data_IF_547942260540
#
_entry.id   IF_547942260540
#
_cell.length_a   1.000
_cell.length_b   1.000
_cell.length_c   1.000
_cell.angle_alpha   90.00
_cell.angle_beta   90.00
_cell.angle_gamma   90.00
#
_symmetry.space_group_name_H-M   'P 1'
#
loop_
_entity.id
_entity.type
_entity.pdbx_description
1 polymer ?
#
# COMPACT_ATOMS: atom_id res chain seq x y z
N UNK A 1 7.22 -2.50 78.01
CA UNK A 1 5.89 -1.65 77.94
C UNK A 1 5.56 -1.45 76.90
N UNK A 2 4.62 -2.27 76.42
CA UNK A 2 3.84 -2.04 75.17
C UNK A 2 4.75 -2.31 74.14
N UNK A 3 4.06 -3.21 73.03
CA UNK A 3 2.41 -3.20 72.28
C UNK A 3 2.23 -3.98 71.50
N UNK A 4 0.53 -4.32 71.47
CA UNK A 4 -0.07 -5.36 70.54
C UNK A 4 -0.80 -4.05 70.24
N UNK A 5 -1.84 -4.81 68.79
CA UNK A 5 -2.05 -5.40 68.09
C UNK A 5 -1.82 -4.94 66.40
N UNK A 6 -1.91 -6.50 65.42
CA UNK A 6 -1.97 -6.20 64.42
C UNK A 6 -3.53 -5.89 63.69
N UNK A 7 -3.94 -5.48 62.96
CA UNK A 7 -4.68 -4.24 62.17
C UNK A 7 -4.32 -4.83 60.38
N UNK A 8 -5.84 -5.30 60.02
CA UNK A 8 -6.40 -5.79 58.85
C UNK A 8 -5.77 -4.55 57.51
N UNK A 9 -5.13 -4.72 56.21
CA UNK A 9 -5.28 -4.20 55.07
C UNK A 9 -6.72 -3.94 54.95
N UNK A 10 -7.00 -2.67 54.34
CA UNK A 10 -8.18 -2.47 53.23
C UNK A 10 -8.10 -2.15 51.76
N UNK A 11 -8.89 -2.54 51.15
CA UNK A 11 -9.30 -1.83 49.66
C UNK A 11 -7.71 -1.92 48.20
N UNK A 12 -8.19 -3.10 47.70
CA UNK A 12 -8.43 -2.77 46.26
C UNK A 12 -8.05 -1.33 45.82
N UNK A 13 -7.02 -1.25 45.11
CA UNK A 13 -6.49 -0.10 44.29
C UNK A 13 -7.29 -0.17 42.61
N UNK A 14 -8.34 0.57 42.69
CA UNK A 14 -8.83 0.71 41.76
C UNK A 14 -8.36 0.63 40.45
N UNK A 15 -8.70 -0.26 39.16
CA UNK A 15 -8.37 -0.90 37.94
C UNK A 15 -8.68 0.32 36.93
N UNK A 16 -7.23 1.51 37.12
CA UNK A 16 -7.29 2.20 36.20
C UNK A 16 -5.77 2.43 35.16
N UNK A 17 -5.04 1.23 34.92
CA UNK A 17 -4.25 0.84 34.17
C UNK A 17 -4.38 0.13 33.18
N UNK A 18 -5.50 -0.20 32.90
CA UNK A 18 -6.42 -0.48 31.71
C UNK A 18 -6.89 0.07 30.50
N UNK A 19 -7.27 1.37 30.62
CA UNK A 19 -7.40 2.40 30.17
C UNK A 19 -6.49 3.17 28.76
N UNK A 20 -5.41 2.75 28.60
CA UNK A 20 -5.21 3.23 27.33
C UNK A 20 -4.22 2.59 26.23
N UNK A 21 -4.98 1.68 25.83
CA UNK A 21 -4.76 1.39 24.12
C UNK A 21 -6.16 0.87 23.97
N UNK A 22 -7.52 1.79 23.73
CA UNK A 22 -8.44 1.43 23.10
C UNK A 22 -8.42 2.90 21.87
N UNK A 23 -7.54 3.45 21.52
CA UNK A 23 -7.66 4.76 20.24
C UNK A 23 -8.58 3.77 19.54
N UNK A 24 -10.31 4.44 19.75
CA UNK A 24 -11.32 3.91 18.57
C UNK A 24 -10.78 4.08 17.11
N UNK A 25 -10.66 3.43 16.24
CA UNK A 25 -10.33 2.95 14.83
C UNK A 25 -11.40 4.22 13.88
N UNK A 26 -9.77 5.30 13.44
CA UNK A 26 -10.66 6.50 12.76
C UNK A 26 -11.02 5.33 11.63
N UNK A 27 -12.50 5.89 11.29
CA UNK A 27 -12.83 5.99 10.22
C UNK A 27 -12.96 6.88 9.39
N UNK A 28 -12.98 6.30 8.10
CA UNK A 28 -12.94 7.62 6.46
C UNK A 28 -14.48 8.33 6.65
N UNK A 29 -14.51 9.55 6.32
CA UNK A 29 -15.32 10.31 6.51
C UNK A 29 -15.80 10.15 5.00
N UNK A 30 -17.22 10.68 4.81
CA UNK A 30 -17.88 10.61 3.17
C UNK A 30 -17.05 11.31 2.32
N UNK A 31 -16.30 12.32 2.49
CA UNK A 31 -15.26 13.38 1.61
C UNK A 31 -13.92 12.33 1.49
N UNK A 32 -13.71 11.91 2.42
CA UNK A 32 -12.13 10.77 2.16
C UNK A 32 -12.46 9.86 1.55
N UNK A 33 -13.50 9.35 1.77
CA UNK A 33 -13.91 8.08 1.00
C UNK A 33 -14.22 8.58 -0.33
N UNK A 34 -15.00 9.39 -0.59
CA UNK A 34 -15.54 9.48 -1.84
C UNK A 34 -13.84 9.96 -2.89
N UNK A 35 -13.02 10.87 -2.67
CA UNK A 35 -11.64 11.18 -2.69
C UNK A 35 -10.75 9.61 -3.10
N UNK A 36 -10.96 8.80 -2.30
CA UNK A 36 -10.11 7.50 -2.54
C UNK A 36 -10.72 6.87 -3.64
N UNK A 37 -12.48 7.20 -3.83
CA UNK A 37 -13.20 6.48 -4.81
C UNK A 37 -12.56 6.93 -6.28
N UNK A 38 -12.52 7.84 -6.40
CA UNK A 38 -12.18 8.93 -7.95
C UNK A 38 -10.65 8.58 -8.49
N UNK A 39 -10.16 8.03 -7.80
CA UNK A 39 -8.78 8.20 -8.29
C UNK A 39 -9.22 6.96 -9.13
N UNK A 40 -8.28 7.24 -10.72
CA UNK A 40 -8.67 6.68 -11.84
C UNK A 40 -7.86 5.26 -11.62
N UNK A 41 -8.58 4.34 -12.21
CA UNK A 41 -7.73 2.83 -11.82
C UNK A 41 -7.32 2.63 -13.42
N UNK A 42 -6.10 2.88 -13.67
CA UNK A 42 -4.73 2.35 -14.98
C UNK A 42 -5.21 1.03 -15.67
N UNK A 43 -5.60 0.22 -14.51
CA UNK A 43 -5.83 -1.05 -14.93
C UNK A 43 -6.89 -1.42 -15.68
N UNK A 44 -8.27 -0.65 -15.55
CA UNK A 44 -9.25 -0.61 -16.20
C UNK A 44 -9.44 -0.23 -17.20
N UNK A 45 -9.54 -0.61 -18.58
CA UNK A 45 -9.64 -0.23 -19.91
C UNK A 45 -11.13 0.59 -20.31
N UNK A 46 -12.11 0.54 -19.42
CA UNK A 46 -12.75 1.60 -19.20
C UNK A 46 -12.62 2.79 -18.74
N UNK A 47 -11.77 3.11 -18.07
CA UNK A 47 -11.40 4.68 -18.22
C UNK A 47 -10.13 5.19 -18.89
N UNK A 48 -10.15 4.81 -19.97
CA UNK A 48 -9.00 5.09 -21.01
C UNK A 48 -7.96 4.10 -20.90
N UNK A 49 -7.20 4.13 -22.40
CA UNK A 49 -5.93 3.66 -22.75
C UNK A 49 -5.20 4.09 -21.42
N UNK A 50 -3.77 2.77 -21.04
CA UNK A 50 -3.08 3.37 -20.29
C UNK A 50 -1.92 1.66 -20.50
N UNK A 51 -0.68 2.23 -20.39
CA UNK A 51 0.56 1.41 -20.59
C UNK A 51 0.64 0.14 -19.85
N UNK A 52 0.22 -0.06 -18.65
CA UNK A 52 -0.24 -0.84 -17.28
C UNK A 52 -1.24 -1.95 -18.09
N UNK A 53 -2.41 -1.35 -18.84
CA UNK A 53 -2.96 -2.71 -19.78
C UNK A 53 -2.42 -3.38 -21.02
N UNK A 54 -1.52 -2.89 -21.21
CA UNK A 54 -0.30 -3.50 -22.24
C UNK A 54 0.44 -4.88 -21.12
N UNK A 55 1.15 -4.12 -20.59
CA UNK A 55 2.05 -5.05 -19.92
C UNK A 55 1.11 -5.65 -18.93
N UNK A 56 0.23 -6.09 -18.60
CA UNK A 56 -0.74 -6.75 -17.37
C UNK A 56 -1.37 -7.80 -18.47
N UNK A 57 -1.91 -7.18 -19.56
CA UNK A 57 -2.15 -8.12 -20.93
C UNK A 57 -0.97 -9.39 -21.05
N UNK A 58 0.13 -8.55 -21.34
CA UNK A 58 1.86 -9.58 -21.93
C UNK A 58 1.35 -10.74 -20.90
N UNK A 59 1.42 -10.11 -19.44
CA UNK A 59 1.61 -11.29 -18.10
C UNK A 59 0.57 -12.23 -18.43
N UNK A 60 -0.86 -12.09 -18.63
CA UNK A 60 -1.85 -12.79 -18.41
C UNK A 60 -1.54 -14.28 -20.05
N UNK A 61 -1.42 -13.20 -21.05
CA UNK A 61 -1.32 -13.85 -21.99
C UNK A 61 -0.35 -15.09 -22.03
N UNK A 62 1.33 -14.21 -21.48
CA UNK A 62 2.04 -15.59 -21.34
C UNK A 62 1.70 -16.42 -20.18
N UNK A 63 1.25 -16.19 -19.27
CA UNK A 63 1.15 -17.44 -18.56
C UNK A 63 -0.38 -18.22 -18.98
N UNK A 64 -1.24 -17.45 -19.37
CA UNK A 64 -2.33 -18.66 -20.26
C UNK A 64 -1.75 -19.45 -21.53
N UNK A 65 -1.12 -18.84 -22.45
CA UNK A 65 -0.11 -19.10 -23.28
C UNK A 65 0.80 -20.97 -22.45
N UNK A 66 1.47 -20.58 -21.63
CA UNK A 66 2.44 -21.29 -20.81
C UNK A 66 1.92 -22.87 -20.61
N UNK A 67 0.38 -22.32 -19.79
CA UNK A 67 -0.08 -23.27 -19.19
C UNK A 67 -1.55 -23.98 -19.77
N UNK A 68 -1.60 -23.10 -21.25
CA UNK A 68 -2.82 -23.79 -22.14
C UNK A 68 -4.24 -23.50 -21.19
N UNK A 69 -4.17 -22.30 -20.61
CA UNK A 69 -5.53 -22.31 -19.93
C UNK A 69 -6.20 -20.80 -20.05
N UNK A 70 -7.67 -20.42 -19.69
CA UNK A 70 -8.20 -19.89 -19.83
C UNK A 70 -7.93 -18.84 -18.57
N UNK A 71 -8.25 -17.20 -18.58
CA UNK A 71 -8.03 -16.39 -18.10
C UNK A 71 -9.69 -15.67 -17.66
N UNK A 72 -9.54 -15.69 -15.80
CA UNK A 72 -10.96 -14.84 -15.44
C UNK A 72 -10.43 -14.10 -14.80
N UNK A 73 -10.53 -12.53 -15.27
CA UNK A 73 -10.58 -11.50 -15.01
C UNK A 73 -11.48 -10.86 -14.05
N UNK A 74 -11.76 -10.86 -12.41
CA UNK A 74 -12.27 -10.28 -11.73
C UNK A 74 -12.38 -8.70 -11.43
N UNK A 75 -13.29 -7.96 -11.61
CA UNK A 75 -13.70 -6.69 -10.95
C UNK A 75 -14.42 -6.71 -10.14
N UNK A 76 -14.22 -6.55 -9.42
CA UNK A 76 -15.85 -6.31 -8.02
C UNK A 76 -14.76 -4.61 -7.30
N UNK A 77 -16.27 -4.02 -6.64
CA UNK A 77 -15.77 -2.97 -6.31
C UNK A 77 -14.80 -2.73 -4.95
N UNK A 78 -13.65 -1.83 -5.03
CA UNK A 78 -13.07 -1.81 -3.90
C UNK A 78 -13.27 -1.78 -2.20
N UNK A 79 -14.43 -1.64 -2.45
CA UNK A 79 -15.18 -1.89 -0.88
C UNK A 79 -15.49 -2.96 -0.51
N UNK A 80 -14.70 -3.88 -0.07
CA UNK A 80 -14.43 -5.22 0.82
C UNK A 80 -15.12 -5.17 2.46
N UNK A 81 -15.73 -6.46 2.56
CA UNK A 81 -15.59 -6.75 4.33
C UNK A 81 -14.39 -7.06 4.64
N UNK A 82 -14.08 -7.05 5.99
CA UNK A 82 -13.12 -6.80 6.63
C UNK A 82 -12.66 -8.91 6.53
N UNK A 83 -13.36 -9.21 6.69
CA UNK A 83 -13.72 -10.53 6.74
C UNK A 83 -12.68 -10.96 5.08
N UNK A 84 -12.79 -10.85 4.16
CA UNK A 84 -12.57 -11.24 2.58
C UNK A 84 -11.13 -10.58 2.85
N UNK A 85 -10.86 -8.94 3.46
CA UNK A 85 -9.74 -8.76 3.20
C UNK A 85 -8.36 -9.02 3.43
N UNK A 86 -9.30 -10.19 5.01
CA UNK A 86 -7.82 -10.36 6.06
C UNK A 86 -8.09 -11.94 6.56
N UNK A 87 -9.28 -12.35 7.03
CA UNK A 87 -10.07 -13.54 7.87
C UNK A 87 -9.41 -14.50 6.95
N UNK A 88 -10.20 -14.33 5.60
CA UNK A 88 -10.65 -15.71 4.72
C UNK A 88 -9.19 -15.68 4.23
N UNK A 89 -8.12 -14.79 4.04
CA UNK A 89 -6.63 -14.96 3.99
C UNK A 89 -5.88 -15.52 5.00
N UNK A 90 -6.54 -15.79 6.30
CA UNK A 90 -5.71 -15.91 7.27
C UNK A 90 -4.61 -14.85 7.75
N UNK A 91 -4.88 -13.84 7.92
CA UNK A 91 -4.02 -13.05 8.77
C UNK A 91 -4.96 -13.17 10.20
N UNK A 92 -3.78 -13.03 11.22
CA UNK A 92 -4.08 -12.74 12.49
C UNK A 92 -5.10 -11.25 13.33
N UNK A 93 -5.69 -11.48 14.29
CA UNK A 93 -6.71 -10.62 14.47
C UNK A 93 -5.50 -9.69 14.98
N UNK A 94 -4.48 -9.39 15.51
CA UNK A 94 -3.98 -8.94 16.12
C UNK A 94 -2.44 -8.43 15.28
N UNK A 95 -2.80 -8.57 13.65
CA UNK A 95 -1.79 -8.21 12.53
C UNK A 95 -1.62 -7.09 12.31
N UNK A 96 -0.65 -6.20 12.13
CA UNK A 96 -0.15 -5.06 12.39
C UNK A 96 -0.86 -4.33 11.27
N UNK A 97 -0.61 -4.98 10.02
CA UNK A 97 -1.40 -4.49 8.88
C UNK A 97 -3.02 -4.56 9.14
N UNK A 98 -3.98 -4.90 10.03
CA UNK A 98 -4.98 -4.52 10.33
C UNK A 98 -5.18 -2.81 11.27
N UNK A 99 -4.15 -2.74 11.91
CA UNK A 99 -4.13 -1.61 12.38
C UNK A 99 -4.70 -0.51 11.85
N UNK A 100 -5.41 0.41 12.16
CA UNK A 100 -5.56 1.77 11.33
C UNK A 100 -4.87 2.60 10.99
N UNK A 101 -4.15 2.54 11.51
CA UNK A 101 -2.96 3.39 10.95
C UNK A 101 -2.09 3.43 9.55
N UNK A 102 -2.38 1.48 8.79
CA UNK A 102 -2.22 1.32 7.51
C UNK A 102 -3.62 1.01 6.47
N UNK A 103 -4.62 1.11 7.43
CA UNK A 103 -5.51 0.64 6.62
C UNK A 103 -6.95 1.40 6.98
N UNK A 104 -7.19 1.35 5.53
CA UNK A 104 -8.67 2.97 5.52
C UNK A 104 -10.09 1.68 5.50
N UNK A 105 -10.49 1.94 6.93
CA UNK A 105 -11.59 1.36 7.37
C UNK A 105 -12.78 2.41 7.27
N UNK A 106 -14.38 1.98 7.11
CA UNK A 106 -15.11 2.34 6.53
C UNK A 106 -16.51 2.46 7.80
N UNK A 107 -16.37 0.67 8.32
CA UNK A 107 -16.91 0.56 9.65
C UNK A 107 -16.12 -0.42 10.02
N UNK A 108 -17.08 -1.20 11.43
CA UNK A 108 -15.94 -2.51 12.19
C UNK A 108 -15.91 -3.42 10.96
N UNK A 109 -16.64 -3.98 10.21
CA UNK A 109 -16.63 -4.45 9.44
C UNK A 109 -16.71 -4.40 7.72
N UNK A 110 -16.23 -3.09 7.37
CA UNK A 110 -16.19 -2.89 5.56
C UNK A 110 -14.44 -1.94 5.62
N UNK A 111 -14.19 -1.90 4.56
CA UNK A 111 -12.91 -1.26 4.23
C UNK A 111 -12.77 -0.95 2.87
N UNK A 112 -12.05 -0.19 2.74
CA UNK A 112 -10.99 0.03 1.12
C UNK A 112 -10.00 -1.30 1.31
N UNK A 113 -10.04 -2.54 0.37
CA UNK A 113 -9.33 -3.04 -0.17
C UNK A 113 -7.85 -2.19 0.36
N UNK A 114 -7.28 -3.53 1.40
CA UNK A 114 -5.48 -2.68 1.51
C UNK A 114 -4.67 -3.58 0.42
N UNK A 115 -5.13 -4.68 -0.03
CA UNK A 115 -4.67 -5.75 -1.49
C UNK A 115 -5.59 -6.15 -2.75
N UNK A 116 -5.27 -6.72 -3.69
CA UNK A 116 -6.10 -7.36 -4.86
C UNK A 116 -6.67 -8.45 -4.23
N UNK A 117 -5.78 -9.52 -3.62
CA UNK A 117 -6.24 -10.28 -2.67
C UNK A 117 -7.13 -11.09 -2.00
N UNK A 118 -7.69 -9.54 -1.60
CA UNK A 118 -8.83 -9.51 -0.57
C UNK A 118 -10.03 -9.33 -1.54
N UNK A 119 -9.60 -9.72 -2.79
CA UNK A 119 -11.04 -9.91 -3.73
C UNK A 119 -11.07 -11.64 -4.15
N UNK A 120 -9.92 -12.53 -3.53
CA UNK A 120 -9.90 -14.11 -4.17
C UNK A 120 -10.64 -14.54 -3.21
N UNK A 121 -10.96 -14.19 -2.01
CA UNK A 121 -11.75 -15.29 -1.54
C UNK A 121 -13.16 -15.52 -1.75
N UNK A 122 -13.46 -14.43 -2.50
CA UNK A 122 -14.81 -13.97 -3.17
C UNK A 122 -14.86 -14.68 -4.84
N UNK A 123 -13.76 -14.50 -5.37
CA UNK A 123 -13.43 -14.80 -6.67
C UNK A 123 -13.27 -16.57 -6.26
N UNK A 124 -12.78 -16.93 -5.55
CA UNK A 124 -12.34 -18.72 -5.70
C UNK A 124 -14.01 -19.34 -5.12
N UNK A 125 -14.59 -18.43 -4.67
CA UNK A 125 -15.54 -19.25 -3.72
C UNK A 125 -17.01 -19.66 -4.89
N UNK A 126 -16.72 -18.95 -5.67
CA UNK A 126 -17.68 -19.80 -7.15
C UNK A 126 -17.80 -20.71 -7.23
N UNK A 127 -15.95 -21.36 -7.27
CA UNK A 127 -15.85 -22.87 -7.86
C UNK A 127 -16.70 -23.70 -6.51
N UNK A 128 -16.57 -23.59 -5.77
CA UNK A 128 -17.61 -24.76 -4.67
C UNK A 128 -18.17 -25.66 -5.14
N UNK A 129 -19.06 -24.95 -6.02
CA UNK A 129 -20.35 -25.54 -6.62
C UNK A 129 -20.03 -26.38 -8.02
N UNK A 130 -18.63 -26.40 -8.91
CA UNK A 130 -18.69 -26.61 -9.87
C UNK A 130 -17.86 -28.21 -9.90
N UNK A 131 -18.58 -29.00 -10.72
CA UNK A 131 -18.40 -30.30 -10.79
C UNK A 131 -17.44 -30.61 -11.99
N UNK A 132 -17.28 -29.79 -13.10
CA UNK A 132 -16.37 -29.87 -14.17
C UNK A 132 -14.76 -29.51 -13.31
N UNK A 133 -13.96 -30.46 -14.27
CA UNK A 133 -12.37 -30.05 -13.73
C UNK A 133 -12.45 -28.39 -14.40
N UNK A 134 -11.53 -28.19 -13.19
CA UNK A 134 -10.90 -26.31 -13.26
C UNK A 134 -9.48 -26.61 -13.47
N UNK A 135 -8.89 -25.45 -14.19
CA UNK A 135 -7.35 -25.13 -14.39
C UNK A 135 -7.66 -23.76 -15.21
N UNK A 136 -7.58 -22.93 -14.26
CA UNK A 136 -7.75 -21.65 -14.83
C UNK A 136 -6.54 -20.20 -13.88
N UNK A 137 -6.38 -19.49 -14.61
CA UNK A 137 -6.07 -18.12 -14.15
C UNK A 137 -6.71 -17.09 -14.13
N UNK A 138 -7.34 -16.59 -12.53
CA UNK A 138 -7.74 -15.84 -11.94
C UNK A 138 -6.87 -14.58 -11.70
N UNK A 139 -7.55 -13.66 -12.36
CA UNK A 139 -6.53 -12.57 -12.26
C UNK A 139 -7.67 -11.24 -12.03
N UNK A 140 -7.04 -10.53 -10.74
CA UNK A 140 -7.63 -9.39 -9.95
C UNK A 140 -6.94 -8.12 -9.86
N UNK A 141 -6.75 -7.54 -11.06
CA UNK A 141 -6.10 -5.95 -11.07
C UNK A 141 -7.02 -4.84 -10.24
N UNK A 142 -6.09 -3.91 -10.20
CA UNK A 142 -7.01 -2.85 -9.81
C UNK A 142 -5.92 -2.52 -8.63
N UNK A 143 -6.66 -0.95 -8.04
CA UNK A 143 -6.25 -0.20 -6.67
C UNK A 143 -6.20 -0.84 -5.41
N UNK A 144 -5.28 -0.79 -4.58
CA UNK A 144 -5.15 -0.94 -3.38
C UNK A 144 -5.47 0.34 -2.75
N UNK A 145 -6.04 0.48 -1.35
CA UNK A 145 -5.61 1.89 -0.63
C UNK A 145 -5.14 1.59 0.84
N UNK A 146 -3.67 2.18 0.92
CA UNK A 146 -3.33 1.78 1.79
C UNK A 146 -2.90 3.39 2.85
N UNK A 147 -2.35 3.57 3.87
CA UNK A 147 -1.76 4.58 4.22
C UNK A 147 -0.16 4.33 4.28
N UNK A 148 0.53 5.11 3.42
CA UNK A 148 1.73 4.94 2.94
C UNK A 148 2.63 6.22 2.72
N UNK A 149 3.72 5.91 2.54
CA UNK A 149 4.67 7.13 2.51
C UNK A 149 4.69 7.79 0.68
N UNK A 150 5.08 9.54 1.02
CA UNK A 150 5.01 9.71 -0.33
C UNK A 150 6.70 10.06 -0.83
N UNK A 151 6.25 9.59 -1.61
CA UNK A 151 7.89 9.42 -2.10
C UNK A 151 7.68 9.08 -3.84
N UNK A 152 9.25 8.84 -4.99
CA UNK A 152 9.31 8.98 -6.05
C UNK A 152 8.49 7.15 -6.72
N UNK A 153 8.75 7.20 -5.85
CA UNK A 153 8.48 5.20 -5.88
C UNK A 153 7.37 4.41 -5.11
N UNK A 154 6.47 4.93 -3.90
CA UNK A 154 5.39 5.19 -3.23
C UNK A 154 4.11 5.84 -3.38
N UNK A 155 2.65 5.34 -3.42
CA UNK A 155 1.32 6.29 -3.78
C UNK A 155 0.71 5.30 -2.39
N UNK A 156 -0.01 6.32 -1.93
CA UNK A 156 -0.89 5.57 -1.08
C UNK A 156 -2.33 4.63 -1.89
N UNK A 157 -2.48 5.34 -3.44
CA UNK A 157 -3.31 4.17 -3.71
C UNK A 157 -2.69 3.34 -5.03
N UNK A 158 -1.48 2.60 -4.79
CA UNK A 158 -1.12 1.90 -5.92
C UNK A 158 -2.05 0.48 -6.83
N UNK A 159 -1.54 0.24 -7.62
CA UNK A 159 -2.54 -0.81 -8.65
C UNK A 159 -1.42 -1.85 -8.14
N UNK A 160 -2.48 -2.67 -7.83
CA UNK A 160 -1.94 -4.46 -7.79
C UNK A 160 -2.89 -5.63 -9.10
N UNK A 161 -2.54 -6.32 -9.17
CA UNK A 161 -2.56 -7.45 -9.53
C UNK A 161 -2.19 -9.39 -8.70
N UNK A 162 -3.82 -9.51 -8.45
CA UNK A 162 -3.49 -10.85 -7.92
C UNK A 162 -3.60 -11.65 -9.40
N UNK A 163 -2.59 -12.84 -9.26
CA UNK A 163 -2.75 -13.97 -10.63
C UNK A 163 -2.28 -15.24 -9.19
N UNK A 164 -3.90 -15.99 -10.20
CA UNK A 164 -4.05 -17.31 -8.99
C UNK A 164 -4.59 -18.30 -10.00
N UNK A 165 -3.67 -19.12 -9.86
CA UNK A 165 -3.58 -20.42 -10.82
C UNK A 165 -4.56 -21.13 -10.72
N UNK A 166 -5.82 -21.45 -10.03
CA UNK A 166 -6.48 -22.75 -9.34
C UNK A 166 -7.07 -23.56 -9.83
N UNK A 167 -6.52 -25.10 -9.39
CA UNK A 167 -6.41 -25.91 -10.03
C UNK A 167 -7.82 -27.00 -8.99
N UNK A 168 -8.58 -28.00 -9.98
CA UNK A 168 -9.29 -28.80 -9.61
C UNK A 168 -7.99 -30.15 -9.08
N UNK A 169 -7.41 -30.48 -8.93
CA UNK A 169 -6.39 -31.37 -8.31
C UNK A 169 -5.63 -30.91 -7.57
N UNK A 170 -4.60 -31.72 -6.99
CA UNK A 170 -3.88 -31.98 -5.24
C UNK A 170 -2.42 -31.37 -5.72
N UNK A 171 -2.03 -31.69 -6.80
CA UNK A 171 -0.60 -31.82 -7.69
C UNK A 171 -0.09 -30.81 -7.94
N UNK A 172 -0.12 -29.40 -7.48
CA UNK A 172 0.46 -28.27 -7.37
C UNK A 172 2.10 -28.12 -6.99
N UNK A 173 2.97 -27.69 -7.54
CA UNK A 173 4.18 -28.18 -7.22
C UNK A 173 5.32 -26.72 -6.87
N UNK A 174 6.39 -26.56 -6.15
CA UNK A 174 7.23 -25.53 -6.00
C UNK A 174 7.94 -25.62 -7.46
N UNK A 175 7.92 -26.59 -8.72
CA UNK A 175 8.20 -26.29 -9.91
C UNK A 175 7.08 -25.37 -10.72
N UNK A 176 6.15 -26.01 -10.78
CA UNK A 176 4.98 -24.96 -10.83
C UNK A 176 5.09 -23.20 -10.29
N UNK A 177 5.58 -22.81 -9.79
CA UNK A 177 5.89 -22.04 -8.85
C UNK A 177 6.76 -21.33 -9.35
N UNK A 178 8.08 -21.54 -9.87
CA UNK A 178 9.30 -21.42 -10.64
C UNK A 178 9.06 -21.20 -11.94
N UNK A 179 8.12 -21.77 -12.59
CA UNK A 179 7.89 -21.74 -13.82
C UNK A 179 6.63 -20.33 -14.49
N UNK A 180 6.05 -20.40 -13.23
CA UNK A 180 5.18 -18.90 -12.80
C UNK A 180 6.39 -18.01 -12.97
N UNK A 181 6.88 -17.86 -11.92
CA UNK A 181 7.97 -16.71 -11.58
C UNK A 181 8.70 -16.35 -13.15
N UNK A 182 9.24 -17.52 -13.54
CA UNK A 182 10.04 -17.07 -14.73
C UNK A 182 8.59 -16.73 -16.17
N UNK A 183 7.70 -16.77 -15.92
CA UNK A 183 7.34 -16.25 -17.10
C UNK A 183 6.81 -14.71 -16.67
N UNK A 184 6.18 -14.66 -15.45
CA UNK A 184 5.99 -13.18 -15.09
C UNK A 184 7.44 -12.53 -14.93
N UNK A 185 8.52 -12.43 -14.92
CA UNK A 185 9.62 -11.30 -14.96
C UNK A 185 9.59 -11.82 -16.37
N UNK A 186 9.83 -12.57 -17.39
CA UNK A 186 10.35 -12.39 -18.41
C UNK A 186 9.25 -11.74 -19.36
N UNK A 187 8.37 -11.60 -18.95
CA UNK A 187 6.53 -11.01 -19.61
C UNK A 187 6.98 -9.37 -18.91
N UNK A 188 7.39 -9.03 -17.90
CA UNK A 188 7.51 -7.81 -17.42
C UNK A 188 8.54 -7.06 -18.06
N UNK A 189 9.95 -7.98 -17.44
CA UNK A 189 11.09 -7.13 -17.72
C UNK A 189 12.07 -8.41 -18.23
N UNK A 190 11.94 -8.57 -20.11
CA UNK A 190 12.61 -9.60 -20.92
C UNK A 190 14.03 -9.61 -20.71
N UNK A 191 14.91 -10.39 -20.45
CA UNK A 191 16.39 -11.03 -20.25
C UNK A 191 16.36 -10.48 -18.78
N UNK A 192 15.74 -9.62 -17.91
CA UNK A 192 16.23 -9.73 -17.22
C UNK A 192 16.98 -10.74 -15.60
N UNK A 193 17.87 -10.92 -15.10
CA UNK A 193 18.19 -11.65 -14.14
C UNK A 193 16.91 -11.64 -12.69
N UNK A 194 16.78 -12.67 -12.25
CA UNK A 194 16.21 -13.21 -10.89
C UNK A 194 16.25 -13.53 -9.79
N UNK A 195 15.96 -13.30 -9.00
CA UNK A 195 16.27 -14.82 -8.02
C UNK A 195 14.91 -14.54 -7.10
N UNK A 196 14.77 -15.86 -5.68
CA UNK A 196 14.03 -15.91 -4.93
C UNK A 196 14.05 -15.63 -3.72
N UNK A 197 13.54 -14.99 -2.52
CA UNK A 197 13.77 -15.14 -1.12
C UNK A 197 12.65 -15.99 -0.25
N UNK A 198 12.85 -16.74 0.48
CA UNK A 198 11.54 -17.16 1.45
C UNK A 198 10.69 -16.11 2.10
N UNK A 199 9.58 -16.14 1.64
CA UNK A 199 8.29 -14.99 2.10
C UNK A 199 7.82 -15.86 3.45
N UNK A 200 6.88 -15.05 4.45
CA UNK A 200 5.85 -16.24 4.62
C UNK A 200 4.80 -15.14 4.91
N UNK A 201 3.57 -15.62 4.33
CA UNK A 201 2.16 -15.30 3.99
C UNK A 201 1.41 -15.92 4.77
N UNK A 202 0.32 -15.33 5.55
CA UNK A 202 -0.88 -15.44 5.57
C UNK A 202 -1.76 -16.65 4.64
N UNK A 203 -1.58 -16.89 3.43
CA UNK A 203 -2.57 -17.24 2.26
C UNK A 203 -1.82 -18.31 1.75
N UNK A 204 -0.42 -18.05 1.67
CA UNK A 204 0.24 -18.82 0.88
C UNK A 204 1.61 -20.20 1.63
N UNK A 205 1.42 -21.41 1.12
CA UNK A 205 2.96 -22.21 1.42
C UNK A 205 3.98 -22.32 0.56
N UNK A 206 5.12 -22.17 1.18
CA UNK A 206 6.12 -22.28 0.17
C UNK A 206 6.51 -20.75 -0.45
N UNK A 207 6.08 -19.71 -0.03
CA UNK A 207 5.76 -17.89 -0.17
C UNK A 207 7.21 -17.72 -0.35
N UNK A 208 7.87 -17.22 -1.25
CA UNK A 208 8.73 -16.49 -1.48
C UNK A 208 8.62 -14.82 -2.59
N UNK A 209 9.30 -14.40 -2.04
CA UNK A 209 9.72 -12.51 -2.80
C UNK A 209 10.38 -12.67 -3.83
N UNK A 210 9.83 -12.33 -5.21
CA UNK A 210 10.72 -12.38 -6.61
C UNK A 210 11.63 -11.20 -6.43
N UNK A 211 12.66 -10.92 -6.74
CA UNK A 211 13.63 -10.21 -6.93
C UNK A 211 14.42 -10.08 -8.30
N UNK A 212 14.08 -8.68 -8.99
CA UNK A 212 14.77 -8.67 -10.48
C UNK A 212 16.07 -7.81 -10.31
N UNK A 213 17.50 -7.94 -10.71
CA UNK A 213 18.22 -7.26 -10.79
C UNK A 213 18.32 -6.37 -11.77
N UNK A 214 18.05 -4.62 -11.62
CA UNK A 214 18.34 -3.41 -12.07
C UNK A 214 18.91 -2.61 -11.59
N UNK A 215 19.45 -1.75 -12.21
CA UNK A 215 20.72 -0.79 -12.34
C UNK A 215 21.20 -0.98 -10.98
N UNK A 216 21.54 -2.16 -11.03
CA UNK A 216 22.98 -2.50 -10.30
C UNK A 216 22.38 -2.85 -8.40
N UNK A 217 21.33 -3.11 -8.82
CA UNK A 217 20.33 -3.12 -7.44
C UNK A 217 19.55 -4.64 -7.65
N UNK A 218 18.96 -5.54 -6.22
CA UNK A 218 18.52 -6.12 -6.51
C UNK A 218 16.80 -5.47 -5.94
N UNK A 219 15.48 -5.43 -6.57
CA UNK A 219 14.81 -4.85 -6.42
C UNK A 219 13.34 -5.74 -6.35
N UNK A 220 12.22 -5.71 -5.39
CA UNK A 220 11.36 -6.47 -5.24
C UNK A 220 10.62 -6.32 -6.17
N UNK A 221 9.73 -7.38 -7.26
CA UNK A 221 8.80 -7.22 -8.11
C UNK A 221 7.60 -7.54 -7.69
N UNK A 222 7.58 -8.92 -7.21
CA UNK A 222 6.35 -9.65 -6.71
C UNK A 222 6.68 -10.50 -5.57
N UNK A 223 5.34 -11.34 -4.84
CA UNK A 223 5.51 -11.82 -3.81
C UNK A 223 4.41 -13.17 -4.72
N UNK A 224 4.57 -14.27 -4.18
CA UNK A 224 3.97 -16.13 -4.62
C UNK A 224 4.55 -17.22 -3.88
N UNK A 225 3.60 -17.97 -4.25
CA UNK A 225 3.66 -19.62 -3.41
C UNK A 225 2.70 -20.48 -4.12
N UNK A 226 2.21 -21.57 -2.80
CA UNK A 226 1.53 -22.66 -3.31
C UNK A 226 0.26 -21.80 -2.65
N UNK A 227 -1.02 -21.86 -2.80
CA UNK A 227 -2.11 -21.23 -2.39
C UNK A 227 -2.01 -22.44 -0.98
N UNK A 228 -2.32 -21.67 0.32
CA UNK A 228 -2.44 -21.99 1.37
C UNK A 228 -4.04 -23.15 1.52
N UNK A 229 -4.06 -24.36 2.17
CA UNK A 229 -5.22 -24.83 2.40
C UNK A 229 -6.46 -24.27 2.95
N UNK A 230 -5.70 -23.51 3.91
CA UNK A 230 -7.00 -23.25 5.01
C UNK A 230 -7.66 -21.78 4.17
N UNK A 231 -7.25 -21.07 3.12
CA UNK A 231 -7.34 -19.97 2.29
C UNK A 231 -8.60 -20.77 1.58
N UNK A 232 -8.35 -22.19 1.08
CA UNK A 232 -9.49 -23.05 -0.03
C UNK A 232 -10.24 -23.04 0.78
N UNK A 233 -9.94 -23.50 2.49
CA UNK A 233 -11.18 -24.38 3.46
C UNK A 233 -12.36 -23.00 3.62
N UNK A 234 -11.73 -22.24 3.58
CA UNK A 234 -12.68 -20.67 4.08
C UNK A 234 -13.27 -20.16 3.18
N UNK A 235 -12.97 -20.56 1.81
CA UNK A 235 -13.60 -19.84 0.70
C UNK A 235 -14.39 -21.30 -0.09
N UNK A 236 -14.72 -22.52 0.79
CA UNK A 236 -15.58 -23.77 0.57
C UNK A 236 -14.91 -25.05 -0.08
N UNK A 237 -13.45 -25.09 -0.44
CA UNK A 237 -12.90 -25.72 -1.58
C UNK A 237 -12.36 -26.69 -0.84
N UNK A 238 -12.47 -27.81 -1.09
CA UNK A 238 -11.78 -28.74 -0.52
C UNK A 238 -10.19 -28.99 -0.60
N UNK A 239 -9.00 -28.81 -0.19
CA UNK A 239 -7.73 -28.92 -0.34
C UNK A 239 -7.51 -30.59 -0.92
N UNK A 240 -8.00 -31.29 -0.46
CA UNK A 240 -7.89 -32.54 -1.04
C UNK A 240 -8.16 -32.68 -2.59
N UNK A 241 -8.93 -31.74 -2.95
CA UNK A 241 -9.63 -31.88 -4.24
C UNK A 241 -8.57 -30.94 -5.33
N UNK A 242 -8.33 -29.50 -4.42
CA UNK A 242 -7.80 -28.57 -5.23
C UNK A 242 -6.59 -27.53 -4.61
N UNK A 243 -6.07 -27.42 -5.54
CA UNK A 243 -4.47 -26.69 -5.13
C UNK A 243 -4.12 -25.72 -6.08
N UNK A 244 -3.36 -25.14 -5.89
CA UNK A 244 -2.70 -23.71 -6.85
C UNK A 244 -1.95 -23.05 -6.35
N UNK A 245 -1.32 -21.97 -7.24
CA UNK A 245 -0.67 -20.72 -7.08
C UNK A 245 -0.87 -19.72 -7.17
N UNK A 246 -0.42 -18.71 -6.32
CA UNK A 246 -0.92 -17.17 -5.52
C UNK A 246 0.75 -16.56 -6.42
N UNK A 247 -0.02 -15.37 -6.60
CA UNK A 247 1.22 -14.32 -7.08
C UNK A 247 0.09 -13.32 -6.67
N UNK A 248 1.08 -11.77 -5.94
CA UNK A 248 0.57 -10.30 -6.13
C UNK A 248 2.09 -10.16 -6.46
N UNK A 249 1.61 -8.83 -7.67
CA UNK A 249 2.42 -7.82 -8.27
C UNK A 249 2.02 -6.60 -8.20
N UNK A 250 3.02 -5.70 -7.62
CA UNK A 250 2.51 -4.37 -7.84
C UNK A 250 2.59 -3.71 -9.15
N UNK A 251 1.45 -3.08 -9.86
CA UNK A 251 1.67 -2.76 -11.42
C UNK A 251 2.45 -1.79 -11.88
N UNK A 252 2.42 -0.61 -10.28
CA UNK A 252 3.07 0.71 -10.60
C UNK A 252 4.49 0.36 -10.68
N UNK A 253 5.15 -0.06 -9.43
CA UNK A 253 6.62 -0.74 -9.70
C UNK A 253 7.11 -1.12 -10.87
N UNK A 254 6.09 -2.03 -11.44
CA UNK A 254 6.64 -3.22 -12.93
C UNK A 254 6.66 -2.22 -13.85
N UNK A 255 5.71 -0.97 -14.19
CA UNK A 255 5.75 -0.32 -15.37
C UNK A 255 6.63 0.48 -15.34
N UNK A 256 7.39 1.04 -13.86
CA UNK A 256 8.25 1.72 -13.47
C UNK A 256 9.60 1.04 -13.95
N UNK A 257 10.11 -0.16 -13.80
CA UNK A 257 10.90 -0.97 -14.00
C UNK A 257 10.95 -0.93 -15.48
N UNK A 258 9.69 -1.76 -16.21
CA UNK A 258 10.02 -1.81 -17.77
C UNK A 258 9.82 -0.44 -18.73
N UNK A 259 9.48 -0.03 -18.24
CA UNK A 259 9.77 1.63 -19.31
C UNK A 259 10.96 2.17 -18.39
N UNK A 260 11.60 1.92 -17.54
CA UNK A 260 12.54 3.23 -16.93
C UNK A 260 11.83 4.78 -16.36
N UNK A 261 10.94 4.91 -15.87
CA UNK A 261 10.06 5.51 -15.69
C UNK A 261 10.83 6.38 -14.56
N UNK A 262 11.20 7.45 -14.07
CA UNK A 262 12.23 7.93 -12.91
C UNK A 262 11.23 8.41 -11.90
N UNK A 263 9.69 8.55 -11.70
CA UNK A 263 9.01 9.27 -10.90
C UNK A 263 7.09 8.09 -10.97
N UNK A 264 6.94 7.96 -10.25
CA UNK A 264 5.32 7.12 -9.93
C UNK A 264 4.29 8.11 -10.46
N UNK A 265 4.39 9.67 -10.13
CA UNK A 265 3.84 10.46 -10.59
C UNK A 265 3.21 10.64 -11.97
N UNK A 266 4.07 10.30 -12.75
CA UNK A 266 3.85 10.56 -14.07
C UNK A 266 2.87 9.43 -15.17
N UNK A 267 2.82 8.10 -14.06
CA UNK A 267 1.38 7.22 -14.35
C UNK A 267 0.26 7.74 -14.17
N UNK A 268 0.05 9.28 -13.44
CA UNK A 268 -1.60 9.69 -13.64
C UNK A 268 -1.41 11.10 -14.21
N UNK A 269 -0.23 11.33 -14.92
CA UNK A 269 -0.05 12.99 -15.73
C UNK A 269 -1.10 12.73 -16.62
N UNK A 270 -1.29 14.44 -16.30
CA UNK A 270 -2.32 14.72 -17.49
C UNK A 270 -1.14 15.64 -18.50
N UNK A 271 0.14 15.74 -18.40
CA UNK A 271 0.70 16.57 -19.25
C UNK A 271 1.15 15.58 -20.29
N UNK A 272 0.86 16.58 -21.87
CA UNK A 272 0.61 16.03 -23.15
C UNK A 272 2.05 14.81 -23.75
N UNK A 273 3.01 15.41 -23.26
CA UNK A 273 4.43 15.08 -23.80
C UNK A 273 4.25 13.64 -22.52
N UNK A 274 4.04 13.07 -21.25
CA UNK A 274 3.93 12.27 -20.66
C UNK A 274 3.17 11.36 -21.03
N UNK A 275 1.84 11.57 -21.38
CA UNK A 275 0.48 11.06 -21.69
C UNK A 275 1.17 10.55 -23.15
N UNK A 276 1.76 10.90 -23.84
CA UNK A 276 1.77 10.24 -25.01
C UNK A 276 2.88 9.00 -25.25
N UNK A 277 3.50 8.77 -24.13
CA UNK A 277 4.37 7.61 -23.34
C UNK A 277 3.96 6.21 -22.93
N UNK A 278 2.27 6.87 -22.62
CA UNK A 278 1.91 6.11 -21.85
C UNK A 278 0.82 5.16 -22.75
N UNK A 279 1.11 4.89 -23.85
CA UNK A 279 0.03 3.87 -25.02
C UNK A 279 0.84 2.89 -25.01
N UNK A 280 2.31 2.79 -24.92
CA UNK A 280 2.79 1.93 -25.63
C UNK A 280 3.33 1.16 -24.03
N UNK A 281 4.80 0.26 -24.80
CA UNK A 281 6.00 -0.28 -23.45
C UNK A 281 7.05 0.09 -23.61
N UNK A 282 7.63 0.89 -24.87
CA UNK A 282 8.41 1.44 -24.93
C UNK A 282 9.60 2.01 -24.28
N UNK A 283 10.58 2.13 -24.17
CA UNK A 283 11.58 2.87 -22.91
C UNK A 283 11.04 4.54 -23.24
N UNK A 284 11.11 4.45 -21.66
CA UNK A 284 10.90 6.46 -21.03
C UNK A 284 11.65 7.54 -22.05
N UNK A 285 11.37 8.31 -22.61
CA UNK A 285 11.93 9.57 -22.86
C UNK A 285 12.21 10.37 -22.21
N UNK A 286 13.26 11.11 -21.83
CA UNK A 286 12.91 12.41 -20.86
C UNK A 286 12.07 13.24 -20.77
N UNK A 287 11.39 13.77 -19.99
CA UNK A 287 10.45 15.15 -20.18
C UNK A 287 11.38 16.16 -19.54
N UNK A 288 11.51 17.79 -20.06
CA UNK A 288 12.44 18.69 -19.21
C UNK A 288 11.82 18.83 -17.45
N UNK A 289 12.94 18.49 -16.49
CA UNK A 289 12.50 18.54 -15.26
C UNK A 289 12.24 20.24 -15.00
N UNK A 290 11.34 20.31 -14.05
CA UNK A 290 11.17 21.28 -13.15
C UNK A 290 12.01 21.41 -12.00
N UNK A 291 12.97 22.81 -11.97
CA UNK A 291 13.51 22.63 -10.62
C UNK A 291 13.10 22.72 -9.69
N UNK A 292 13.10 21.76 -8.34
CA UNK A 292 12.79 21.42 -7.23
C UNK A 292 12.77 22.69 -6.23
N UNK A 293 11.70 22.78 -5.20
CA UNK A 293 11.22 23.68 -4.02
C UNK A 293 11.46 23.30 -3.22
N UNK A 294 12.61 23.52 -2.27
CA UNK A 294 12.87 22.81 -0.98
C UNK A 294 11.89 23.41 0.32
N UNK A 295 11.10 22.91 1.64
CA UNK A 295 10.83 23.75 2.10
C UNK A 295 11.05 22.70 3.66
N UNK A 296 11.63 22.90 4.61
CA UNK A 296 11.90 22.17 6.10
C UNK A 296 11.04 22.91 7.30
N UNK A 297 10.18 22.09 7.63
CA UNK A 297 8.99 22.31 8.63
C UNK A 297 9.39 21.76 10.13
N UNK A 298 9.78 22.69 11.17
CA UNK A 298 9.88 22.18 12.26
C UNK A 298 8.20 21.85 12.78
N UNK A 299 7.56 21.01 12.96
CA UNK A 299 6.42 20.67 13.60
C UNK A 299 6.50 20.62 15.09
N UNK A 300 4.99 20.45 15.45
CA UNK A 300 5.03 19.60 17.16
C UNK A 300 4.01 18.73 16.56
N UNK A 301 3.52 16.98 17.23
CA UNK A 301 2.93 16.17 16.87
C UNK A 301 2.99 15.41 17.93
N UNK A 302 1.99 14.36 18.28
CA UNK A 302 2.03 14.14 19.31
C UNK A 302 2.38 12.63 19.27
N UNK A 303 3.03 12.17 20.37
CA UNK A 303 4.39 11.27 20.73
C UNK A 303 3.62 10.01 19.99
N UNK A 304 4.31 9.29 19.25
CA UNK A 304 3.79 7.76 18.54
C UNK A 304 3.19 8.32 17.22
N UNK A 305 2.86 9.06 16.93
CA UNK A 305 2.30 9.77 15.15
C UNK A 305 3.49 9.12 13.91
N UNK A 306 2.72 8.28 13.36
CA UNK A 306 3.72 7.72 12.07
C UNK A 306 3.98 8.64 10.77
N UNK A 307 4.90 8.25 10.50
CA UNK A 307 5.13 8.84 8.96
C UNK A 307 3.58 8.51 7.90
N UNK A 308 3.20 7.79 8.19
CA UNK A 308 1.95 7.07 6.77
C UNK A 308 0.88 8.52 7.74
N UNK A 309 0.83 8.45 9.04
CA UNK A 309 -0.17 9.72 9.47
C UNK A 309 -0.30 10.66 9.58
N UNK A 310 1.09 11.35 9.44
CA UNK A 310 1.47 12.38 8.29
C UNK A 310 1.25 12.85 7.13
N UNK A 311 1.61 12.35 6.70
CA UNK A 311 1.43 11.99 4.97
C UNK A 311 0.00 11.55 4.74
N UNK A 312 -0.91 10.72 5.31
CA UNK A 312 -2.56 10.64 5.22
C UNK A 312 -2.76 12.38 5.21
N UNK A 313 -2.51 12.50 6.39
CA UNK A 313 -3.17 14.21 6.63
C UNK A 313 -2.49 15.40 5.78
N UNK A 314 -1.20 15.20 5.19
CA UNK A 314 -1.12 16.37 4.04
C UNK A 314 -2.10 16.14 2.69
N UNK A 315 -2.04 14.81 2.47
CA UNK A 315 -2.54 13.90 1.41
C UNK A 315 -4.00 14.77 1.56
N UNK A 316 -4.69 14.35 2.22
CA UNK A 316 -5.94 15.31 2.63
C UNK A 316 -5.99 16.53 2.70
N UNK A 317 -5.07 17.09 3.03
CA UNK A 317 -4.91 18.68 3.10
C UNK A 317 -4.74 19.13 1.53
N UNK A 318 -4.16 18.66 1.04
CA UNK A 318 -3.48 19.35 0.19
C UNK A 318 -4.82 18.98 -1.44
N UNK A 319 -5.40 17.59 -1.30
CA UNK A 319 -6.60 17.59 -2.55
C UNK A 319 -5.51 17.28 -3.51
N UNK A 320 -6.26 17.73 -4.61
CA UNK A 320 -5.47 17.69 -6.19
C UNK A 320 -4.38 18.26 -6.32
N UNK A 321 -3.93 19.49 -5.09
CA UNK A 321 -2.47 19.51 -5.09
C UNK A 321 -1.03 19.11 -4.86
N UNK A 322 -1.46 17.63 -4.04
CA UNK A 322 -0.95 16.55 -3.99
C UNK A 322 0.64 16.26 -4.85
N UNK A 323 0.18 16.11 -6.02
CA UNK A 323 0.89 16.05 -7.12
C UNK A 323 2.21 17.03 -7.01
N UNK A 324 1.72 18.21 -6.80
CA UNK A 324 2.81 19.35 -6.87
C UNK A 324 3.80 18.63 -5.98
N UNK A 325 3.72 17.82 -4.86
CA UNK A 325 4.39 17.73 -3.59
C UNK A 325 5.46 15.82 -4.54
N UNK A 326 7.04 16.07 -4.68
CA UNK A 326 7.86 14.96 -5.13
C UNK A 326 8.08 14.11 -3.65
N UNK A 327 8.16 14.49 -2.89
CA UNK A 327 8.51 13.59 -0.93
C UNK A 327 8.47 14.86 0.10
N UNK A 328 7.57 13.97 0.83
CA UNK A 328 7.77 14.51 2.12
C UNK A 328 8.53 13.37 3.20
N UNK A 329 9.56 13.72 4.06
CA UNK A 329 10.91 13.18 4.31
C UNK A 329 10.94 13.77 5.55
N UNK A 330 10.55 13.07 7.29
CA UNK A 330 10.91 12.97 8.58
C UNK A 330 12.68 13.45 8.53
N UNK A 331 13.08 14.02 8.61
CA UNK A 331 14.75 14.33 8.27
C UNK A 331 14.90 13.61 10.34
N UNK A 332 14.05 13.96 11.36
CA UNK A 332 14.97 14.22 12.64
C UNK A 332 13.08 14.13 13.56
N UNK A 333 13.19 13.37 14.42
CA UNK A 333 12.08 13.44 15.93
C UNK A 333 13.32 13.70 16.93
N UNK A 334 12.53 14.92 17.89
CA UNK A 334 13.24 14.88 19.01
C UNK A 334 12.05 14.89 19.67
N UNK A 335 12.46 14.04 21.15
CA UNK A 335 11.40 14.18 22.07
C UNK A 335 10.93 15.53 23.50
N UNK A 336 10.32 15.65 24.03
CA UNK A 336 10.26 16.65 24.92
C UNK A 336 11.29 16.93 25.75
N UNK A 337 11.99 15.62 26.14
CA UNK A 337 12.99 16.08 27.15
C UNK A 337 14.39 16.32 26.70
N UNK A 338 14.40 15.70 25.05
CA UNK A 338 15.80 15.89 24.40
C UNK A 338 15.68 17.26 23.43
N UNK A 339 14.66 17.78 23.67
CA UNK A 339 14.43 19.45 22.83
C UNK A 339 15.36 20.65 23.48
N UNK A 340 15.94 21.22 23.13
CA UNK A 340 16.41 22.61 23.93
C UNK A 340 15.25 23.15 24.41
N UNK A 341 15.33 24.06 25.68
CA UNK A 341 14.38 24.57 26.15
C UNK A 341 14.19 25.77 25.73
N UNK A 342 14.41 26.45 25.16
CA UNK A 342 14.54 27.54 24.09
C UNK A 342 13.39 27.43 23.36
N UNK A 343 13.97 25.96 22.76
CA UNK A 343 13.04 25.46 20.86
C UNK A 343 11.37 24.70 21.58
N UNK A 344 11.29 24.07 23.08
CA UNK A 344 10.18 23.94 23.31
C UNK A 344 9.47 25.12 23.99
N UNK A 345 10.19 26.11 24.36
CA UNK A 345 8.85 27.35 24.89
C UNK A 345 8.40 28.21 23.81
N UNK A 346 9.63 28.28 22.67
CA UNK A 346 9.14 28.86 21.04
C UNK A 346 7.89 27.86 20.42
N UNK A 347 8.22 26.56 20.10
CA UNK A 347 6.80 25.73 19.69
C UNK A 347 6.01 25.58 20.63
N UNK A 348 5.82 25.97 22.17
CA UNK A 348 4.80 25.09 23.21
C UNK A 348 4.55 23.50 23.39
N UNK A 349 5.85 22.85 22.92
CA UNK A 349 5.48 21.48 23.29
C UNK A 349 4.88 21.40 24.85
N UNK A 350 4.31 19.99 24.56
CA UNK A 350 3.83 19.34 25.87
C UNK A 350 4.72 18.25 25.85
N UNK A 351 4.54 17.52 27.63
CA UNK A 351 5.42 16.29 27.25
C UNK A 351 4.83 14.82 26.58
N UNK A 352 3.56 15.03 26.44
CA UNK A 352 3.10 14.17 25.98
C UNK A 352 3.47 14.34 23.84
N UNK A 353 4.20 15.33 23.75
CA UNK A 353 4.65 15.79 22.35
C UNK A 353 6.11 15.87 21.61
N UNK A 354 6.13 15.77 20.54
CA UNK A 354 7.36 16.08 20.19
C UNK A 354 7.83 16.42 18.76
N UNK A 355 8.81 16.99 18.74
CA UNK A 355 9.41 17.92 17.56
C UNK A 355 9.39 16.83 16.32
N UNK A 356 8.76 17.03 14.97
CA UNK A 356 9.91 16.21 13.85
C UNK A 356 9.87 17.54 12.88
N UNK A 357 11.36 17.25 12.21
CA UNK A 357 11.93 17.99 11.29
C UNK A 357 11.46 17.24 9.91
N UNK A 358 10.48 18.16 8.91
CA UNK A 358 10.34 17.55 7.73
C UNK A 358 10.86 18.53 6.66
N UNK A 359 11.19 17.54 5.44
CA UNK A 359 11.82 18.20 4.47
C UNK A 359 10.33 18.14 3.68
N UNK A 360 10.23 18.97 3.02
CA UNK A 360 8.81 18.92 2.06
C UNK A 360 9.60 19.73 0.31
N UNK A 361 9.90 18.43 -0.62
CA UNK A 361 10.37 18.73 -2.07
C UNK A 361 8.57 18.80 -2.91
N UNK A 362 8.51 20.10 -2.91
CA UNK A 362 7.79 20.61 -4.12
C UNK A 362 8.49 20.71 -6.04
N UNK A 363 7.73 19.70 -6.52
CA UNK A 363 7.98 19.53 -8.08
C UNK A 363 6.94 19.34 -8.64
N UNK A 364 5.90 20.12 -9.01
CA UNK A 364 5.28 20.18 -10.19
C UNK A 364 5.51 19.38 -11.27
N UNK A 365 4.73 18.54 -12.08
CA UNK A 365 4.95 17.77 -13.20
C UNK A 365 4.69 19.08 -14.57
N UNK A 366 4.03 19.39 -14.45
CA UNK A 366 3.30 20.23 -15.53
C UNK A 366 3.58 21.99 -15.54
N UNK A 367 3.91 22.24 -14.39
CA UNK A 367 3.77 23.70 -14.51
C UNK A 367 5.16 24.47 -13.02
N UNK A 368 5.45 25.47 -13.46
CA UNK A 368 6.27 26.39 -12.69
C UNK A 368 6.09 26.84 -11.75
N UNK A 369 6.91 26.42 -9.78
CA UNK A 369 5.75 26.51 -8.79
C UNK A 369 7.23 28.09 -8.59
N UNK A 370 6.14 28.97 -8.15
CA UNK A 370 6.44 30.67 -7.68
C UNK A 370 6.65 30.23 -5.89
N UNK A 371 7.69 30.85 -5.67
CA UNK A 371 8.14 31.00 -4.21
C UNK A 371 7.16 31.26 -3.39
N UNK A 372 5.48 32.35 -3.85
CA UNK A 372 5.10 32.27 -3.19
C UNK A 372 3.85 31.16 -3.19
N UNK A 373 3.34 30.72 -4.20
CA UNK A 373 3.34 29.46 -4.62
C UNK A 373 3.56 28.12 -3.40
N UNK A 374 4.88 28.28 -3.49
CA UNK A 374 5.32 27.18 -2.12
C UNK A 374 5.27 27.06 -1.30
N UNK A 375 5.12 28.57 -0.57
CA UNK A 375 4.79 28.95 0.67
C UNK A 375 3.70 28.74 0.99
N UNK A 376 2.62 28.74 0.39
CA UNK A 376 1.35 28.71 0.26
C UNK A 376 1.03 27.09 0.29
N UNK A 377 1.57 26.27 -0.52
CA UNK A 377 1.48 25.07 -0.09
C UNK A 377 2.38 24.17 1.31
N UNK A 378 3.61 24.85 1.57
CA UNK A 378 4.15 24.86 2.60
C UNK A 378 3.19 25.45 4.11
N UNK A 379 2.85 26.19 4.22
CA UNK A 379 1.75 26.37 4.76
C UNK A 379 0.41 26.15 5.51
N UNK A 380 -0.05 25.34 4.00
CA UNK A 380 -1.56 24.41 4.10
C UNK A 380 -0.96 22.94 4.93
N UNK A 381 0.41 22.36 4.36
CA UNK A 381 1.37 21.15 4.84
C UNK A 381 1.44 21.52 6.49
N UNK A 382 2.07 22.75 6.99
CA UNK A 382 2.51 22.63 8.38
C UNK A 382 0.79 23.08 8.95
N UNK A 383 -0.98 23.52 8.65
CA UNK A 383 -1.56 23.71 9.33
C UNK A 383 -2.50 22.33 9.53
N UNK A 384 -1.92 21.50 8.38
CA UNK A 384 -2.38 19.96 8.15
C UNK A 384 -1.87 19.04 9.38
N UNK A 385 -0.78 19.16 9.93
CA UNK A 385 0.43 18.28 10.57
C UNK A 385 0.58 18.81 12.04
N UNK A 386 0.76 19.81 12.02
CA UNK A 386 1.16 20.90 13.22
C UNK A 386 0.00 20.90 14.41
N UNK A 387 0.12 20.11 15.31
CA UNK A 387 -0.40 20.16 16.69
C UNK A 387 -0.33 20.86 17.94
N UNK A 388 1.19 21.85 17.68
CA UNK A 388 1.37 22.56 18.89
C UNK A 388 0.23 24.17 19.09
N UNK A 389 0.83 24.80 19.60
CA UNK A 389 -0.25 25.96 20.07
C UNK A 389 0.16 26.72 19.33
N UNK A 390 1.88 26.50 18.96
CA UNK A 390 2.18 27.99 18.04
C UNK A 390 2.68 27.66 16.87
N UNK A 391 1.62 28.67 16.06
CA UNK A 391 1.62 28.68 14.34
C UNK A 391 2.81 29.50 13.91
N UNK A 392 3.96 29.12 12.97
CA UNK A 392 4.78 29.12 12.64
C UNK A 392 4.51 29.51 10.86
N UNK A 393 3.83 30.50 10.13
CA UNK A 393 3.35 30.38 8.58
C UNK A 393 4.88 31.41 7.84
N UNK A 394 5.31 31.07 6.78
CA UNK A 394 5.88 31.49 5.96
C UNK A 394 5.42 32.58 4.99
#
# INVERSE_FOLDING_TARGET
MSIEPSAQLPDQLPDQLSDQLSAEPRYLTPTELKRALSVRDLTDPATGPHAMQLMLAAVVDALTARWGVSAAVVRVPPLVSVADNYDRLGYAATDVTRESRYTRYTSPTTMLRSHTSANIPYAISRYAVRLAPVDELITVPGLAYRRDVVDRTHVGEPHQVDLWRLRSVPDTTEDDLLIMIGTVVDAVLPGARWRTTPAVHPYTRNGCQVDVWYDSSWLELAECGLIHPDVLRRSGLDPVRWSGLALGMGLDRALLLRKGIPDIRYLRSAEPRILAQLDDLDQWRPVSMLPPITRDLSIVVDTGTTDELLDDAIRSALGDRVDDVESIVVLQRTTYDDLPPAARQRLGLSPDQENALVRLTLRPIDHMLTDAEANQLRNQVYRAIHRGPVVELA
#
